data_IF_757597305860
#
_entry.id   IF_757597305860
#
_cell.length_a   1.000
_cell.length_b   1.000
_cell.length_c   1.000
_cell.angle_alpha   90.00
_cell.angle_beta   90.00
_cell.angle_gamma   90.00
#
_symmetry.space_group_name_H-M   'P 1'
#
loop_
_entity.id
_entity.type
_entity.pdbx_description
1 polymer ?
#
# COMPACT_ATOMS: atom_id res chain seq x y z
N UNK A 1 7.82 27.22 5.69
CA UNK A 1 6.59 26.88 4.74
C UNK A 1 6.05 25.49 5.30
N UNK A 2 4.87 25.60 5.92
CA UNK A 2 4.12 24.60 6.87
C UNK A 2 3.35 23.47 5.88
N UNK A 3 3.56 22.21 5.84
CA UNK A 3 3.18 21.54 4.76
C UNK A 3 1.32 21.48 5.00
N UNK A 4 0.72 21.32 4.37
CA UNK A 4 -0.56 21.67 4.31
C UNK A 4 -0.68 20.21 5.06
N UNK A 5 -0.63 20.07 6.66
CA UNK A 5 -1.10 18.79 7.47
C UNK A 5 -2.41 19.14 7.97
N UNK A 6 -3.31 17.78 8.01
CA UNK A 6 -4.39 18.02 8.23
C UNK A 6 -3.60 18.19 10.06
N UNK A 7 -4.43 19.30 10.77
CA UNK A 7 -4.06 19.82 12.34
C UNK A 7 -5.00 17.93 12.64
N UNK A 8 -4.41 17.73 13.91
CA UNK A 8 -4.72 17.16 14.75
C UNK A 8 -6.67 17.04 15.20
N UNK A 9 -6.26 18.46 15.51
CA UNK A 9 -7.89 18.64 15.81
C UNK A 9 -8.90 18.58 14.60
N UNK A 10 -8.36 18.69 13.39
CA UNK A 10 -9.46 18.72 12.35
C UNK A 10 -9.63 16.71 11.70
N UNK A 11 -8.40 16.08 12.39
CA UNK A 11 -8.65 14.96 11.83
C UNK A 11 -9.55 13.91 12.88
N UNK A 12 -9.24 14.64 14.53
CA UNK A 12 -10.48 14.34 15.56
C UNK A 12 -11.53 14.68 14.88
N UNK A 13 -12.11 16.09 14.42
CA UNK A 13 -13.46 16.26 13.59
C UNK A 13 -14.12 15.01 12.62
N UNK A 14 -12.73 15.27 11.79
CA UNK A 14 -13.71 14.16 10.82
C UNK A 14 -13.74 12.79 10.92
N UNK A 15 -13.01 12.15 12.02
CA UNK A 15 -12.84 10.82 12.61
C UNK A 15 -14.01 10.56 13.99
N UNK A 16 -14.77 11.75 14.00
CA UNK A 16 -15.81 11.39 15.01
C UNK A 16 -14.95 11.24 16.64
N UNK A 17 -14.08 11.26 16.81
CA UNK A 17 -13.02 11.16 18.19
C UNK A 17 -12.86 12.38 18.86
N UNK A 18 -12.76 12.06 20.38
CA UNK A 18 -12.90 13.09 21.18
C UNK A 18 -10.86 13.66 21.07
N UNK A 19 -11.41 15.14 21.32
CA UNK A 19 -9.78 15.57 21.22
C UNK A 19 -8.68 14.80 22.45
N UNK A 20 -9.28 14.74 23.33
CA UNK A 20 -8.74 13.82 24.52
C UNK A 20 -8.37 12.08 24.00
N UNK A 21 -9.11 11.55 23.29
CA UNK A 21 -9.02 9.93 22.74
C UNK A 21 -8.06 10.34 21.66
N UNK A 22 -8.18 11.42 20.19
CA UNK A 22 -7.42 11.43 19.83
C UNK A 22 -6.18 11.46 20.24
N UNK A 23 -5.73 12.38 20.81
CA UNK A 23 -4.56 12.91 21.58
C UNK A 23 -3.62 11.90 22.46
N UNK A 24 -4.68 10.96 23.19
CA UNK A 24 -3.74 9.47 23.25
C UNK A 24 -3.59 8.31 22.63
N UNK A 25 -4.63 8.35 21.71
CA UNK A 25 -4.41 7.54 20.49
C UNK A 25 -2.81 7.64 19.62
N UNK A 26 -2.78 8.97 19.11
CA UNK A 26 -2.06 9.48 18.16
C UNK A 26 -0.89 10.33 19.12
N UNK A 27 -0.27 10.03 20.63
CA UNK A 27 0.52 10.36 21.35
C UNK A 27 1.76 10.61 20.76
N UNK A 28 2.77 11.77 20.74
CA UNK A 28 3.67 11.66 20.21
C UNK A 28 4.72 10.91 20.67
N UNK A 29 4.53 10.84 21.91
CA UNK A 29 5.44 9.62 22.28
C UNK A 29 5.07 8.31 22.61
N UNK A 30 5.40 7.19 21.52
CA UNK A 30 5.17 5.94 21.57
C UNK A 30 4.52 5.10 22.76
N UNK A 31 5.08 5.29 23.61
CA UNK A 31 5.06 4.37 25.43
C UNK A 31 4.11 4.85 25.63
N UNK A 32 3.41 5.98 25.43
CA UNK A 32 1.75 6.91 26.28
C UNK A 32 0.94 6.70 25.27
N UNK A 33 0.69 6.08 23.50
CA UNK A 33 -0.20 5.76 23.17
C UNK A 33 -1.13 5.04 23.71
N UNK A 34 -2.42 5.03 23.12
CA UNK A 34 -3.23 4.11 23.62
C UNK A 34 -3.84 2.95 22.83
N UNK A 35 -4.19 1.71 22.60
CA UNK A 35 -4.42 1.12 21.75
C UNK A 35 -5.88 1.29 20.86
N UNK A 36 -5.82 1.46 20.17
CA UNK A 36 -6.87 2.29 18.93
C UNK A 36 -7.90 1.17 18.70
N UNK A 37 -8.82 1.47 19.04
CA UNK A 37 -10.31 0.16 18.51
C UNK A 37 -10.27 0.02 16.75
N UNK A 38 -10.94 -0.95 16.39
CA UNK A 38 -11.20 -1.33 14.66
C UNK A 38 -12.51 -0.53 14.32
N UNK A 39 -13.12 0.08 14.93
CA UNK A 39 -14.06 1.06 14.47
C UNK A 39 -13.28 2.34 14.66
N UNK A 40 -12.46 2.68 15.54
CA UNK A 40 -12.37 4.28 15.51
C UNK A 40 -11.14 3.97 14.23
N UNK A 41 -10.15 2.95 13.86
CA UNK A 41 -9.39 2.50 12.83
C UNK A 41 -9.80 2.77 11.43
N UNK A 42 -10.87 2.50 11.41
CA UNK A 42 -11.89 2.76 10.29
C UNK A 42 -12.49 4.48 9.77
N UNK A 43 -12.18 4.57 11.37
CA UNK A 43 -13.00 6.24 10.96
C UNK A 43 -11.92 6.89 10.64
N UNK A 44 -10.38 6.96 11.15
CA UNK A 44 -9.60 7.93 11.07
C UNK A 44 -9.29 7.55 9.51
N UNK A 45 -8.83 6.45 8.96
CA UNK A 45 -8.82 5.92 7.82
C UNK A 45 -9.67 6.79 6.69
N UNK A 46 -10.85 6.24 6.67
CA UNK A 46 -11.96 6.92 6.20
C UNK A 46 -11.67 8.67 6.34
N UNK A 47 -11.16 9.03 7.35
CA UNK A 47 -11.07 10.95 7.31
C UNK A 47 -9.97 11.19 6.70
N UNK A 48 -9.10 10.44 6.50
CA UNK A 48 -7.97 10.30 5.58
C UNK A 48 -8.08 10.04 4.19
N UNK A 49 -9.10 9.72 3.97
CA UNK A 49 -9.47 9.12 2.36
C UNK A 49 -8.04 7.86 2.17
N UNK A 50 -8.00 7.09 3.03
CA UNK A 50 -7.38 5.68 3.31
C UNK A 50 -8.14 4.74 3.36
N UNK A 51 -8.26 3.99 1.98
CA UNK A 51 -8.60 2.20 1.96
C UNK A 51 -7.69 1.49 3.30
N UNK A 52 -8.77 0.42 4.50
CA UNK A 52 -8.03 -0.39 5.22
C UNK A 52 -6.36 -0.75 4.67
N UNK A 53 -6.54 -0.96 3.53
CA UNK A 53 -5.09 -1.66 2.95
C UNK A 53 -4.15 -0.75 2.68
N UNK A 54 -4.10 0.54 2.27
CA UNK A 54 -3.24 1.33 2.34
C UNK A 54 -2.67 1.95 3.92
N UNK A 55 -3.95 1.89 5.04
CA UNK A 55 -3.53 2.22 6.11
C UNK A 55 -2.69 1.06 6.64
N UNK A 56 -2.97 -0.04 6.08
CA UNK A 56 -1.63 -1.14 6.82
C UNK A 56 -0.73 -1.24 6.45
N UNK A 57 -0.55 -0.70 4.61
CA UNK A 57 0.75 -0.58 4.11
C UNK A 57 1.68 0.66 4.19
N UNK A 58 0.98 1.74 4.73
CA UNK A 58 1.70 2.50 5.59
C UNK A 58 2.91 2.22 6.62
N UNK A 59 1.51 1.96 7.27
CA UNK A 59 2.71 0.99 9.09
C UNK A 59 3.67 -0.10 8.42
N UNK A 60 3.75 -0.31 7.22
CA UNK A 60 4.52 -1.38 7.08
C UNK A 60 5.65 -1.05 6.41
N UNK A 61 5.17 0.21 5.41
CA UNK A 61 6.72 1.06 4.90
C UNK A 61 7.19 1.85 6.01
N UNK A 62 6.71 2.09 6.67
CA UNK A 62 7.28 3.05 7.90
C UNK A 62 7.82 2.35 8.71
N UNK A 63 7.83 1.15 9.30
CA UNK A 63 8.24 0.25 9.57
C UNK A 63 9.41 -0.21 9.44
N UNK A 64 9.82 -0.40 8.52
CA UNK A 64 11.30 -0.68 7.60
C UNK A 64 11.73 0.41 7.58
N UNK A 65 12.15 1.83 8.22
CA UNK A 65 12.88 3.15 8.54
C UNK A 65 12.61 3.63 7.11
N UNK A 66 11.64 3.22 6.13
CA UNK A 66 11.68 4.04 4.63
C UNK A 66 11.81 5.68 5.27
N UNK A 67 13.05 6.98 4.25
CA UNK A 67 12.96 7.84 5.18
C UNK A 67 11.94 8.75 3.83
N UNK A 68 10.82 9.20 4.23
CA UNK A 68 9.64 9.71 4.08
C UNK A 68 10.25 10.64 2.35
N UNK A 69 10.42 9.25 1.63
CA UNK A 69 10.51 10.14 0.40
C UNK A 69 9.48 10.41 -0.44
N UNK A 70 9.76 11.91 -1.11
CA UNK A 70 8.58 12.19 -2.23
C UNK A 70 7.80 10.73 -3.33
N UNK A 71 6.99 10.60 -2.67
CA UNK A 71 5.86 9.45 -3.67
C UNK A 71 5.33 8.16 -2.83
N UNK A 72 5.96 8.50 -1.47
CA UNK A 72 5.46 7.07 -0.66
C UNK A 72 3.65 6.98 -0.62
N UNK A 73 3.16 8.12 -0.99
CA UNK A 73 1.45 8.18 -0.99
C UNK A 73 1.25 7.31 -2.48
N UNK A 74 2.12 7.83 -3.16
CA UNK A 74 2.00 7.13 -4.54
C UNK A 74 2.05 5.79 -5.09
N UNK A 75 2.89 5.04 -4.25
CA UNK A 75 3.50 3.69 -4.04
C UNK A 75 3.08 3.29 -3.44
N UNK A 76 2.20 3.44 -1.99
CA UNK A 76 1.10 3.19 -1.29
C UNK A 76 -0.30 3.05 -1.70
N UNK A 77 -0.64 3.73 -2.87
CA UNK A 77 -2.10 3.58 -3.53
C UNK A 77 -1.97 2.38 -4.76
N UNK A 78 -0.74 2.28 -5.35
CA UNK A 78 -0.43 1.97 -6.24
C UNK A 78 -0.18 0.12 -6.00
N UNK A 79 0.80 -0.30 -4.98
CA UNK A 79 0.63 -1.52 -3.95
C UNK A 79 -0.59 -1.71 -3.89
N UNK A 80 -1.38 -0.62 -3.32
CA UNK A 80 -3.19 -1.64 -2.59
C UNK A 80 -3.85 -1.26 -4.10
N UNK A 81 -3.95 -1.09 -4.73
CA UNK A 81 -4.66 -1.15 -6.23
C UNK A 81 -3.96 -2.80 -6.94
N UNK A 82 -2.59 -3.12 -7.24
CA UNK A 82 -2.00 -4.09 -7.50
C UNK A 82 -2.80 -5.50 -6.55
N UNK A 83 -2.88 -5.16 -5.26
CA UNK A 83 -3.64 -6.07 -4.05
C UNK A 83 -5.05 -6.24 -4.22
N UNK A 84 -5.45 -5.09 -3.89
CA UNK A 84 -7.19 -5.25 -4.68
C UNK A 84 -7.68 -6.77 -5.80
N UNK A 85 -6.64 -5.60 -6.33
CA UNK A 85 -6.65 -6.87 -7.67
C UNK A 85 -6.35 -7.82 -8.22
N UNK A 86 -5.50 -8.52 -7.40
CA UNK A 86 -4.80 -9.49 -7.36
C UNK A 86 -6.25 -10.17 -6.08
N UNK A 87 -6.33 -9.77 -5.32
CA UNK A 87 -7.29 -10.39 -4.90
C UNK A 87 -8.75 -11.00 -5.17
N UNK A 88 -8.99 -9.72 -6.56
CA UNK A 88 -10.63 -10.31 -7.09
C UNK A 88 -10.25 -11.33 -8.34
N UNK A 89 -9.11 -11.24 -8.59
CA UNK A 89 -8.51 -12.12 -9.83
C UNK A 89 -8.37 -13.89 -9.22
N UNK A 90 -7.50 -13.61 -8.11
CA UNK A 90 -7.28 -15.04 -7.14
C UNK A 90 -8.55 -15.79 -6.75
N UNK A 91 -9.54 -15.19 -6.74
CA UNK A 91 -10.65 -15.98 -6.18
C UNK A 91 -11.23 -16.69 -7.21
N UNK A 92 -11.38 -15.58 -8.85
CA UNK A 92 -11.29 -16.53 -9.90
C UNK A 92 -10.79 -17.51 -10.32
N UNK A 93 -9.47 -17.26 -10.19
CA UNK A 93 -8.26 -18.40 -10.52
C UNK A 93 -8.81 -19.74 -9.69
N UNK A 94 -8.91 -19.41 -8.49
CA UNK A 94 -9.10 -20.67 -7.20
C UNK A 94 -10.39 -21.34 -8.00
N UNK A 95 -11.21 -20.61 -8.26
CA UNK A 95 -12.62 -21.33 -8.83
C UNK A 95 -12.69 -22.51 -10.28
N UNK A 96 -11.42 -21.81 -10.42
CA UNK A 96 -10.82 -21.96 -11.88
C UNK A 96 -10.20 -23.90 -11.98
N UNK A 97 -9.45 -24.05 -10.78
CA UNK A 97 -8.18 -24.61 -10.74
C UNK A 97 -9.25 -25.57 -9.26
N UNK A 98 -10.18 -26.36 -10.16
CA UNK A 98 -11.00 -27.08 -9.41
C UNK A 98 -10.61 -28.49 -7.85
N UNK A 99 -8.97 -28.52 -8.43
CA UNK A 99 -8.43 -29.32 -7.33
C UNK A 99 -7.81 -28.46 -6.17
N UNK A 100 -7.74 -27.17 -5.46
CA UNK A 100 -7.48 -26.52 -5.01
C UNK A 100 -8.25 -25.82 -4.11
N UNK A 101 -8.27 -26.48 -2.39
CA UNK A 101 -9.07 -25.85 -1.93
C UNK A 101 -8.42 -24.58 -0.99
N UNK A 102 -9.39 -23.36 -0.40
CA UNK A 102 -8.86 -22.58 0.86
C UNK A 102 -7.83 -22.71 1.38
N UNK A 103 -7.84 -23.71 2.52
CA UNK A 103 -6.85 -24.27 2.69
C UNK A 103 -5.68 -25.04 2.55
N UNK A 104 -5.68 -25.38 0.93
CA UNK A 104 -4.42 -25.56 0.29
C UNK A 104 -3.18 -24.33 0.15
N UNK A 105 -3.77 -23.15 0.04
CA UNK A 105 -3.16 -21.60 0.52
C UNK A 105 -2.33 -21.42 1.11
N UNK A 106 -1.09 -21.89 1.19
CA UNK A 106 0.25 -21.53 1.54
C UNK A 106 0.93 -20.32 2.18
N UNK A 107 1.68 -19.20 2.98
CA UNK A 107 2.22 -17.75 2.60
C UNK A 107 3.54 -18.53 1.57
N UNK A 108 4.08 -19.34 1.73
CA UNK A 108 5.27 -19.81 0.34
C UNK A 108 4.77 -20.36 -0.58
N UNK A 109 3.64 -20.11 -0.88
CA UNK A 109 3.07 -19.35 -2.33
C UNK A 109 2.69 -18.52 -3.04
N UNK A 110 2.51 -17.53 -1.90
CA UNK A 110 2.26 -16.23 -2.30
C UNK A 110 3.69 -15.34 -2.99
N UNK A 111 4.82 -16.00 -1.77
CA UNK A 111 5.85 -15.90 -2.33
C UNK A 111 6.77 -15.94 -3.77
N UNK A 112 6.75 -17.74 -3.93
CA UNK A 112 6.47 -18.22 -5.35
C UNK A 112 6.17 -17.49 -6.45
N UNK A 113 5.06 -16.95 -6.34
CA UNK A 113 3.86 -16.42 -7.24
C UNK A 113 4.74 -14.81 -7.69
N UNK A 114 4.84 -14.01 -6.26
CA UNK A 114 5.58 -12.57 -6.52
C UNK A 114 7.06 -12.87 -7.43
N UNK A 115 8.22 -13.49 -7.23
CA UNK A 115 9.47 -14.01 -7.67
C UNK A 115 9.02 -14.32 -9.10
N UNK A 116 7.50 -14.80 -9.64
CA UNK A 116 7.21 -15.58 -11.05
C UNK A 116 6.69 -13.80 -11.64
N UNK A 117 6.20 -13.17 -10.88
CA UNK A 117 5.27 -12.11 -11.55
C UNK A 117 6.62 -10.72 -11.59
N UNK A 118 7.38 -10.88 -10.44
CA UNK A 118 9.08 -10.04 -10.55
C UNK A 118 9.82 -10.46 -12.06
N UNK A 119 9.94 -11.51 -12.17
CA UNK A 119 10.41 -12.23 -13.41
C UNK A 119 9.90 -12.20 -14.63
N UNK A 120 8.23 -12.28 -14.82
CA UNK A 120 7.64 -11.71 -15.58
C UNK A 120 7.70 -9.69 -16.10
N UNK A 121 7.83 -9.20 -14.98
CA UNK A 121 7.85 -7.51 -15.23
C UNK A 121 9.06 -7.37 -15.45
N UNK A 122 10.73 -7.88 -15.11
CA UNK A 122 12.01 -7.73 -15.86
C UNK A 122 12.00 -7.98 -16.88
N UNK A 123 11.22 -9.19 -17.32
CA UNK A 123 11.52 -9.87 -18.83
C UNK A 123 10.52 -8.61 -19.43
N UNK A 124 9.83 -8.00 -19.19
CA UNK A 124 8.37 -6.81 -20.10
C UNK A 124 9.39 -5.68 -20.01
N UNK A 125 9.70 -5.18 -19.10
CA UNK A 125 10.82 -3.56 -18.97
C UNK A 125 12.19 -3.98 -19.74
N UNK A 126 12.78 -5.49 -20.03
CA UNK A 126 14.24 -5.73 -20.39
C UNK A 126 13.70 -5.71 -22.43
N UNK A 127 12.79 -6.37 -22.35
CA UNK A 127 12.11 -6.36 -23.92
C UNK A 127 11.36 -4.97 -24.33
N UNK A 128 11.14 -4.35 -23.33
CA UNK A 128 10.66 -2.62 -23.84
C UNK A 128 11.92 -1.83 -23.73
N UNK A 129 13.25 -1.91 -23.18
CA UNK A 129 14.34 -1.63 -23.15
C UNK A 129 15.32 -1.93 -24.40
N UNK A 130 15.32 -3.37 -24.73
CA UNK A 130 16.05 -3.98 -25.98
C UNK A 130 14.88 -3.29 -27.37
N UNK A 131 13.94 -3.21 -27.14
CA UNK A 131 13.23 -3.20 -28.72
C UNK A 131 12.66 -1.69 -29.67
N UNK A 132 12.88 -0.77 -28.99
CA UNK A 132 12.83 0.37 -29.75
C UNK A 132 13.07 2.11 -28.90
N UNK A 133 12.93 2.11 -27.60
CA UNK A 133 13.11 3.63 -27.26
C UNK A 133 14.49 4.62 -27.29
N UNK A 134 15.56 3.69 -26.96
CA UNK A 134 16.75 4.37 -27.03
C UNK A 134 17.45 4.49 -28.23
N UNK A 135 17.24 3.63 -29.32
CA UNK A 135 17.21 3.57 -30.13
C UNK A 135 16.84 4.87 -31.28
N UNK A 136 15.54 5.58 -31.10
CA UNK A 136 15.63 6.59 -31.78
C UNK A 136 15.92 7.98 -31.22
N UNK A 137 15.81 7.67 -29.73
CA UNK A 137 16.52 8.88 -29.04
C UNK A 137 17.70 9.39 -29.35
N UNK A 138 19.06 8.54 -29.63
CA UNK A 138 20.08 8.62 -29.83
C UNK A 138 20.14 8.87 -31.89
N UNK A 139 19.04 8.25 -32.51
CA UNK A 139 19.40 8.92 -33.62
C UNK A 139 18.56 9.63 -34.03
N UNK A 140 18.30 10.46 -33.67
CA UNK A 140 17.32 12.09 -33.55
C UNK A 140 18.61 13.40 -33.09
N UNK A 141 19.78 12.81 -32.55
CA UNK A 141 20.71 13.73 -31.91
C UNK A 141 22.40 13.78 -33.41
N UNK A 142 21.75 12.84 -34.13
CA UNK A 142 23.05 13.21 -35.56
C UNK A 142 22.32 14.10 -37.06
#
# INVERSE_FOLDING_TARGET
>A
MGQEGLHYRDLAVRAGLSKSRTHTVFHPEPSKRRPIYIYEFHAVAAALDLSPLEAALVSDLCAGGGVDTEGVETEVKFYAGIINRFRKEMRQMMERIASLEWNDVRPAHGDLIIERVWAQVEDAYSDVADRKELRRLRNDEI
#
